data_IF_128444601899
#
_entry.id   IF_128444601899
#
_cell.length_a   1.000
_cell.length_b   1.000
_cell.length_c   1.000
_cell.angle_alpha   90.00
_cell.angle_beta   90.00
_cell.angle_gamma   90.00
#
_symmetry.space_group_name_H-M   'P 1'
#
loop_
_entity.id
_entity.type
_entity.pdbx_description
1 polymer ?
#
# COMPACT_ATOMS: atom_id res chain seq x y z
N UNK A 1 10.06 9.97 -71.08
CA UNK A 1 8.79 10.30 -70.72
C UNK A 1 8.67 9.41 -69.26
N UNK A 2 9.36 8.35 -69.54
CA UNK A 2 8.64 7.31 -68.29
C UNK A 2 9.52 7.73 -67.32
N UNK A 3 10.32 8.63 -66.84
CA UNK A 3 11.29 8.69 -65.38
C UNK A 3 10.16 10.29 -65.12
N UNK A 4 10.31 10.71 -66.05
CA UNK A 4 9.55 12.25 -65.59
C UNK A 4 8.12 11.88 -64.63
N UNK A 5 7.53 11.27 -65.26
CA UNK A 5 6.30 10.75 -64.24
C UNK A 5 6.23 10.22 -63.18
N UNK A 6 7.33 8.96 -62.78
CA UNK A 6 7.92 8.77 -61.84
C UNK A 6 8.13 9.89 -60.46
N UNK A 7 8.84 10.91 -61.07
CA UNK A 7 9.33 11.77 -60.16
C UNK A 7 8.10 13.25 -59.36
N UNK A 8 7.55 12.62 -60.53
CA UNK A 8 6.54 13.81 -59.86
C UNK A 8 5.33 13.05 -59.18
N UNK A 9 5.31 11.85 -59.66
CA UNK A 9 4.31 11.21 -58.40
C UNK A 9 5.15 10.67 -57.26
N UNK A 10 6.21 10.32 -57.12
CA UNK A 10 6.90 10.40 -56.11
C UNK A 10 7.01 12.03 -55.01
N UNK A 11 7.06 13.10 -55.91
CA UNK A 11 7.06 14.31 -55.43
C UNK A 11 5.46 14.88 -55.01
N UNK A 12 4.69 14.40 -55.31
CA UNK A 12 2.88 14.32 -54.83
C UNK A 12 2.64 13.30 -53.67
N UNK A 13 3.03 12.26 -53.57
CA UNK A 13 3.39 10.90 -52.49
C UNK A 13 3.73 11.93 -51.42
N UNK A 14 5.28 12.58 -51.68
CA UNK A 14 5.83 13.02 -50.17
C UNK A 14 5.47 14.06 -49.86
N UNK A 15 5.07 15.13 -50.68
CA UNK A 15 4.19 16.57 -50.69
C UNK A 15 2.72 16.29 -49.36
N UNK A 16 2.31 15.26 -50.18
CA UNK A 16 0.78 14.99 -49.44
C UNK A 16 1.13 14.13 -47.91
N UNK A 17 2.30 13.33 -47.66
CA UNK A 17 2.47 12.56 -46.71
C UNK A 17 2.81 14.19 -45.66
N UNK A 18 3.85 15.08 -46.62
CA UNK A 18 4.07 15.75 -45.63
C UNK A 18 3.21 17.08 -44.93
N UNK A 19 2.07 17.44 -45.62
CA UNK A 19 0.97 18.11 -45.61
C UNK A 19 -0.16 17.59 -44.89
N UNK A 20 -0.36 16.12 -44.78
CA UNK A 20 -1.17 15.27 -43.82
C UNK A 20 -0.62 15.58 -42.51
N UNK A 21 0.92 15.37 -42.26
CA UNK A 21 1.59 15.30 -41.10
C UNK A 21 1.38 16.44 -40.31
N UNK A 22 1.69 17.95 -41.50
CA UNK A 22 1.62 19.27 -40.67
C UNK A 22 -0.01 19.17 -40.46
N UNK A 23 -1.00 19.21 -41.09
CA UNK A 23 -2.35 19.14 -40.72
C UNK A 23 -3.19 18.32 -39.11
N UNK A 24 -2.03 16.93 -39.57
CA UNK A 24 -2.83 16.14 -38.22
C UNK A 24 -1.82 16.63 -36.97
N UNK A 25 -0.45 17.28 -36.91
CA UNK A 25 0.17 17.55 -35.47
C UNK A 25 -0.54 18.93 -35.68
N UNK A 26 -1.07 19.56 -36.43
CA UNK A 26 -1.48 21.26 -36.38
C UNK A 26 -3.30 20.77 -35.62
N UNK A 27 -3.90 20.17 -36.21
CA UNK A 27 -4.86 19.07 -35.58
C UNK A 27 -4.89 19.04 -34.35
N UNK A 28 -3.95 18.13 -33.72
CA UNK A 28 -4.13 17.68 -33.07
C UNK A 28 -3.31 18.24 -31.85
N UNK A 29 -2.88 19.59 -32.47
CA UNK A 29 -2.38 20.34 -31.17
C UNK A 29 -4.17 21.30 -31.42
N UNK A 30 -4.91 21.28 -31.55
CA UNK A 30 -5.49 22.68 -31.39
C UNK A 30 -7.11 21.72 -30.90
N UNK A 31 -7.07 20.00 -31.17
CA UNK A 31 -8.33 19.42 -30.80
C UNK A 31 -7.93 18.37 -29.12
N UNK A 32 -6.77 18.56 -28.84
CA UNK A 32 -6.57 17.89 -27.51
C UNK A 32 -7.02 18.57 -26.60
N UNK A 33 -8.10 18.64 -25.90
CA UNK A 33 -8.39 19.26 -25.02
C UNK A 33 -7.41 18.89 -23.72
N UNK A 34 -6.91 19.95 -22.94
CA UNK A 34 -5.73 19.89 -21.91
C UNK A 34 -6.01 18.18 -21.45
N UNK A 35 -5.35 17.43 -21.66
CA UNK A 35 -5.85 16.15 -21.42
C UNK A 35 -4.78 15.84 -20.05
N UNK A 36 -5.30 16.09 -18.51
CA UNK A 36 -4.75 16.70 -17.43
C UNK A 36 -4.28 15.16 -17.37
N UNK A 37 -2.78 15.45 -16.95
CA UNK A 37 -1.45 13.99 -16.32
C UNK A 37 -2.14 13.24 -15.67
N UNK A 38 -2.10 12.24 -15.54
CA UNK A 38 -2.26 11.59 -13.87
C UNK A 38 -2.17 11.70 -12.53
N UNK A 39 -0.66 12.78 -12.56
CA UNK A 39 -0.35 13.31 -11.36
C UNK A 39 -0.99 15.07 -10.89
N UNK A 40 -1.64 15.39 -12.31
CA UNK A 40 -2.61 16.48 -11.92
C UNK A 40 -4.01 15.94 -11.86
N UNK A 41 -4.53 14.99 -12.27
CA UNK A 41 -5.70 14.55 -11.11
C UNK A 41 -5.36 13.93 -9.91
N UNK A 42 -4.26 13.32 -9.53
CA UNK A 42 -4.37 12.73 -8.39
C UNK A 42 -4.30 13.77 -7.68
N UNK A 43 -3.32 15.23 -7.94
CA UNK A 43 -3.19 16.17 -7.06
C UNK A 43 -4.24 16.87 -6.62
N UNK A 44 -5.82 16.71 -8.27
CA UNK A 44 -6.95 17.17 -7.79
C UNK A 44 -7.50 16.29 -6.38
N UNK A 45 -8.02 15.07 -6.40
CA UNK A 45 -8.10 14.71 -5.81
C UNK A 45 -8.30 14.70 -4.17
N UNK A 46 -6.26 14.66 -4.23
CA UNK A 46 -5.91 15.22 -3.03
C UNK A 46 -6.39 16.05 -2.16
N UNK A 47 -6.32 17.97 -3.07
CA UNK A 47 -7.26 18.54 -2.43
C UNK A 47 -8.54 19.06 -1.90
N UNK A 48 -8.94 17.65 -3.08
CA UNK A 48 -10.76 17.74 -2.44
C UNK A 48 -10.64 17.40 -0.98
N UNK A 49 -9.90 15.45 -0.57
CA UNK A 49 -9.84 15.62 0.99
C UNK A 49 -8.76 16.46 1.58
N UNK A 50 -8.10 17.51 1.05
CA UNK A 50 -7.47 18.27 2.00
C UNK A 50 -8.53 19.61 2.73
N UNK A 51 -9.41 19.61 1.22
CA UNK A 51 -10.45 21.04 1.78
C UNK A 51 -11.50 20.20 2.90
N UNK A 52 -11.80 18.90 2.29
CA UNK A 52 -12.93 18.79 3.87
C UNK A 52 -11.94 18.75 5.25
N UNK A 53 -10.70 18.07 5.13
CA UNK A 53 -9.67 18.20 6.40
C UNK A 53 -9.80 19.74 6.96
N UNK A 54 -9.64 20.57 5.84
CA UNK A 54 -9.31 21.99 6.57
C UNK A 54 -10.49 22.91 6.89
N UNK A 55 -11.70 23.01 6.41
CA UNK A 55 -13.24 23.44 6.10
C UNK A 55 -13.27 22.60 7.41
N UNK A 56 -13.39 22.37 8.63
CA UNK A 56 -13.89 21.52 9.42
C UNK A 56 -14.46 22.15 10.96
N UNK A 57 -14.93 23.31 11.05
CA UNK A 57 -15.04 24.38 12.33
C UNK A 57 -16.85 23.94 12.42
N UNK A 58 -17.65 22.93 11.84
CA UNK A 58 -19.20 22.75 11.82
C UNK A 58 -19.39 21.79 11.92
N UNK A 59 -19.41 20.50 12.63
CA UNK A 59 -19.91 19.24 11.73
C UNK A 59 -20.67 18.62 12.29
N UNK A 60 -21.94 18.81 11.13
CA UNK A 60 -23.08 18.45 11.18
C UNK A 60 -23.28 16.54 10.99
N UNK A 61 -23.72 16.29 11.28
CA UNK A 61 -23.64 14.40 11.83
C UNK A 61 -23.83 14.10 10.24
N UNK A 62 -25.25 14.74 9.39
CA UNK A 62 -25.97 13.87 8.28
C UNK A 62 -24.69 14.24 6.86
N UNK A 63 -24.13 15.32 7.21
CA UNK A 63 -22.89 15.47 6.30
C UNK A 63 -21.71 14.64 6.88
N UNK A 64 -21.38 14.23 7.56
CA UNK A 64 -20.00 13.35 7.73
C UNK A 64 -20.05 11.49 6.81
N UNK A 65 -21.54 11.18 6.83
CA UNK A 65 -21.53 9.76 6.18
C UNK A 65 -21.23 10.55 4.73
N UNK A 66 -21.92 11.35 3.49
CA UNK A 66 -21.87 12.01 2.80
C UNK A 66 -20.26 12.06 2.57
N UNK A 67 -19.70 12.63 3.25
CA UNK A 67 -18.32 13.15 3.19
C UNK A 67 -17.01 11.56 3.18
N UNK A 68 -17.86 11.08 3.95
CA UNK A 68 -16.84 9.84 3.86
C UNK A 68 -16.75 8.96 2.79
N UNK A 69 -18.37 8.85 2.07
CA UNK A 69 -17.97 8.49 0.74
C UNK A 69 -17.21 9.05 -0.19
N UNK A 70 -17.24 9.88 -0.48
CA UNK A 70 -16.44 10.97 -1.11
C UNK A 70 -14.97 11.26 -0.81
N UNK A 71 -14.49 10.67 0.45
CA UNK A 71 -13.22 10.78 0.85
C UNK A 71 -12.80 9.32 -0.11
N UNK A 72 -13.48 8.10 0.35
CA UNK A 72 -13.32 7.07 -0.05
C UNK A 72 -13.34 7.27 -1.06
N UNK A 73 -13.99 7.60 -2.31
CA UNK A 73 -14.06 7.73 -3.71
C UNK A 73 -12.32 8.32 -4.20
N UNK A 74 -11.94 9.60 -3.40
CA UNK A 74 -10.76 10.32 -3.50
C UNK A 74 -9.72 9.31 -3.31
N UNK A 75 -9.73 8.67 -2.15
CA UNK A 75 -8.66 7.66 -1.96
C UNK A 75 -8.26 6.57 -2.99
N UNK A 76 -9.58 6.10 -3.74
CA UNK A 76 -9.77 4.66 -4.48
C UNK A 76 -8.96 5.18 -5.46
N UNK A 77 -9.60 6.92 -6.19
CA UNK A 77 -8.81 7.41 -7.85
C UNK A 77 -7.57 7.65 -7.33
N UNK A 78 -6.75 7.60 -6.38
CA UNK A 78 -5.30 8.17 -6.31
C UNK A 78 -4.81 6.80 -6.41
N UNK A 79 -5.39 5.85 -5.96
CA UNK A 79 -4.67 4.20 -5.57
C UNK A 79 -5.01 3.54 -7.48
N UNK A 80 -5.96 4.35 -8.14
CA UNK A 80 -6.24 4.12 -9.10
C UNK A 80 -5.20 4.17 -10.22
N UNK A 81 -4.58 5.78 -9.79
CA UNK A 81 -3.55 6.42 -10.99
C UNK A 81 -2.52 5.74 -10.79
N UNK A 82 -2.01 5.32 -9.36
CA UNK A 82 -0.81 5.01 -9.36
C UNK A 82 -0.77 3.67 -9.89
N UNK A 83 -1.50 2.59 -10.07
CA UNK A 83 -1.98 1.65 -10.68
C UNK A 83 -1.69 1.49 -11.95
N UNK A 84 -2.92 2.41 -12.58
CA UNK A 84 -2.39 3.01 -14.34
C UNK A 84 -0.99 3.08 -14.45
N UNK A 85 -0.65 4.10 -13.70
CA UNK A 85 0.69 4.38 -13.86
C UNK A 85 1.82 3.50 -13.99
N UNK A 86 2.06 2.86 -13.36
CA UNK A 86 2.62 1.50 -12.97
C UNK A 86 2.04 0.12 -14.36
N UNK A 87 1.16 0.07 -14.84
CA UNK A 87 0.75 -0.72 -15.72
C UNK A 87 1.76 -0.22 -16.60
N UNK A 88 1.26 1.22 -17.25
CA UNK A 88 1.92 1.94 -18.45
C UNK A 88 3.32 1.44 -18.33
N UNK A 89 4.47 2.01 -17.27
CA UNK A 89 5.55 1.94 -17.23
C UNK A 89 6.05 0.18 -17.40
N UNK A 90 5.19 -1.41 -16.99
CA UNK A 90 5.60 -2.43 -17.47
C UNK A 90 5.22 -2.44 -18.67
N UNK A 91 4.22 -1.89 -19.71
CA UNK A 91 4.48 -2.25 -21.01
C UNK A 91 5.43 -1.42 -21.73
N UNK A 92 6.18 -0.14 -21.13
CA UNK A 92 6.96 0.43 -21.99
C UNK A 92 7.80 -0.29 -22.00
N UNK A 93 8.48 0.20 -22.99
CA UNK A 93 10.26 -0.78 -23.45
C UNK A 93 11.45 0.63 -22.67
N UNK A 94 10.90 1.17 -21.70
CA UNK A 94 11.31 2.01 -20.96
C UNK A 94 11.10 1.00 -19.21
N UNK A 95 11.75 0.73 -18.54
CA UNK A 95 11.68 0.53 -17.34
C UNK A 95 12.08 1.39 -16.58
N UNK A 96 12.85 2.25 -16.59
CA UNK A 96 12.92 3.35 -15.58
C UNK A 96 12.32 4.78 -15.89
N UNK A 97 11.05 4.95 -16.36
CA UNK A 97 10.20 5.74 -17.09
C UNK A 97 9.60 6.14 -15.12
N UNK A 98 9.73 7.27 -15.22
CA UNK A 98 9.51 8.22 -13.73
C UNK A 98 8.55 8.32 -12.73
N UNK A 99 8.25 7.13 -11.76
CA UNK A 99 6.85 6.99 -10.98
C UNK A 99 6.54 8.50 -10.55
N UNK A 100 6.14 9.62 -11.41
CA UNK A 100 5.45 10.83 -10.82
C UNK A 100 4.61 10.72 -10.06
N UNK A 101 3.10 9.82 -9.91
CA UNK A 101 2.50 9.59 -9.02
C UNK A 101 2.82 9.10 -7.79
N UNK A 102 3.67 8.11 -7.45
CA UNK A 102 4.52 8.02 -6.34
C UNK A 102 5.34 8.83 -5.60
N UNK A 103 5.89 9.28 -6.18
CA UNK A 103 6.77 10.81 -6.29
C UNK A 103 5.83 11.64 -5.57
N UNK A 104 4.72 12.32 -6.29
CA UNK A 104 4.05 13.37 -5.67
C UNK A 104 3.62 12.91 -4.19
N UNK A 105 3.08 11.41 -4.14
CA UNK A 105 2.79 11.03 -2.54
C UNK A 105 3.60 11.17 -1.61
N UNK A 106 4.49 10.76 -2.02
CA UNK A 106 5.74 10.80 -0.62
C UNK A 106 6.17 12.75 -0.77
N UNK A 107 6.38 13.35 -1.48
CA UNK A 107 6.84 14.68 -1.75
C UNK A 107 5.77 15.78 -1.21
N UNK A 108 4.63 15.09 -1.55
CA UNK A 108 3.35 16.26 -0.23
C UNK A 108 3.28 15.69 0.93
N UNK A 109 3.94 14.76 1.39
CA UNK A 109 3.56 13.83 2.63
C UNK A 109 2.23 13.59 2.99
N UNK A 110 1.75 12.74 2.06
CA UNK A 110 0.02 12.57 2.06
C UNK A 110 -0.12 11.42 2.80
N UNK A 111 1.04 10.61 3.34
CA UNK A 111 0.72 9.22 4.03
C UNK A 111 0.80 10.06 5.08
N UNK A 112 1.56 10.38 6.00
CA UNK A 112 1.56 10.82 7.05
C UNK A 112 0.03 12.04 7.36
N UNK A 113 -0.35 13.02 6.43
CA UNK A 113 -1.78 13.19 6.43
C UNK A 113 -2.38 12.60 6.87
N UNK A 114 -2.78 11.78 6.16
CA UNK A 114 -3.34 10.36 6.19
C UNK A 114 -4.03 9.37 7.70
N UNK A 115 -2.14 9.60 8.22
CA UNK A 115 -2.29 8.83 9.63
C UNK A 115 -2.78 10.11 10.63
N UNK A 116 -2.78 10.95 10.44
CA UNK A 116 -3.18 12.18 11.64
C UNK A 116 -4.66 12.28 11.18
N UNK A 117 -5.49 12.11 9.65
CA UNK A 117 -6.72 11.86 9.67
C UNK A 117 -7.30 10.86 10.17
N UNK A 118 -6.84 9.70 10.58
CA UNK A 118 -7.50 9.09 10.96
C UNK A 118 -7.35 8.59 12.43
N UNK A 119 -5.90 8.91 12.96
CA UNK A 119 -5.94 9.06 14.39
C UNK A 119 -6.86 10.10 14.97
N UNK A 120 -7.72 11.01 14.61
CA UNK A 120 -8.33 11.98 14.74
C UNK A 120 -10.01 11.72 14.34
N UNK A 121 -10.12 10.80 12.96
CA UNK A 121 -11.51 10.57 12.78
C UNK A 121 -11.44 9.07 12.42
N UNK A 122 -12.30 8.30 13.09
CA UNK A 122 -12.58 6.85 13.19
C UNK A 122 -13.41 6.37 11.97
N UNK A 123 -14.20 7.61 11.32
CA UNK A 123 -14.87 6.60 9.74
C UNK A 123 -14.07 6.53 9.08
N UNK A 124 -13.04 6.93 8.62
CA UNK A 124 -12.41 6.66 7.79
C UNK A 124 -10.94 5.86 8.26
N UNK A 125 -10.53 5.56 9.16
CA UNK A 125 -9.24 4.56 9.70
C UNK A 125 -9.30 3.39 8.56
N UNK A 126 -10.43 2.96 8.64
CA UNK A 126 -10.50 1.34 7.48
C UNK A 126 -9.81 1.95 6.04
N UNK A 127 -10.29 2.98 5.28
CA UNK A 127 -10.31 3.09 4.22
C UNK A 127 -8.52 3.60 4.00
N UNK A 128 -8.38 4.56 4.95
CA UNK A 128 -6.96 4.77 5.58
C UNK A 128 -5.83 3.86 5.12
N UNK A 129 -6.80 2.62 6.23
CA UNK A 129 -5.87 1.58 5.63
C UNK A 129 -5.25 0.48 4.51
N UNK A 130 -7.01 0.69 3.87
CA UNK A 130 -7.08 -0.12 2.41
C UNK A 130 -6.04 0.73 1.43
N UNK A 131 -6.07 2.23 1.61
CA UNK A 131 -5.12 2.68 0.70
C UNK A 131 -4.00 2.67 1.13
N UNK A 132 -3.28 2.58 2.38
CA UNK A 132 -1.92 2.00 2.44
C UNK A 132 -1.35 0.68 1.90
N UNK A 133 -2.69 -0.31 1.96
CA UNK A 133 -2.76 -1.85 1.62
C UNK A 133 -2.38 -1.67 0.21
N UNK A 134 -2.84 -0.98 -0.20
CA UNK A 134 -2.64 -0.89 -1.99
C UNK A 134 -1.76 -0.05 -2.08
N UNK A 135 -1.24 0.97 -1.64
CA UNK A 135 -0.16 1.90 -1.85
C UNK A 135 1.21 0.68 -1.79
N UNK A 136 1.26 0.35 -0.62
CA UNK A 136 2.38 -0.72 -0.26
C UNK A 136 2.83 -1.89 -1.38
N UNK A 137 1.48 -2.56 -1.97
CA UNK A 137 1.67 -3.27 -2.71
C UNK A 137 1.91 -3.00 -4.41
N UNK A 138 2.21 -1.70 -4.26
CA UNK A 138 2.47 -1.30 -5.89
C UNK A 138 3.30 -0.66 -5.77
N UNK A 139 4.64 -0.12 -4.57
CA UNK A 139 5.72 0.39 -4.45
C UNK A 139 6.67 -0.60 -4.69
N UNK A 140 8.19 -0.08 -5.16
CA UNK A 140 8.79 -1.11 -4.87
C UNK A 140 9.28 -1.85 -3.90
N UNK A 141 10.31 -2.61 -3.33
CA UNK A 141 10.41 -2.99 -1.65
C UNK A 141 11.49 -1.85 -1.16
N UNK A 142 12.61 -1.29 -1.82
CA UNK A 142 13.42 -0.05 -1.28
C UNK A 142 12.71 1.15 -0.65
N UNK A 143 11.35 1.55 -1.77
CA UNK A 143 10.74 2.54 -1.25
C UNK A 143 9.77 2.22 -0.29
N UNK A 144 9.66 0.87 0.60
CA UNK A 144 8.98 0.84 1.71
C UNK A 144 9.76 1.67 2.86
N UNK A 145 11.06 1.93 2.85
CA UNK A 145 12.21 2.46 3.72
C UNK A 145 11.62 3.73 4.16
N UNK A 146 11.71 4.46 2.81
CA UNK A 146 11.20 5.79 2.85
C UNK A 146 9.74 6.18 3.40
N UNK A 147 8.83 5.22 3.26
CA UNK A 147 7.29 5.07 4.18
C UNK A 147 7.71 4.16 5.59
N UNK A 148 8.74 4.06 6.31
CA UNK A 148 8.46 3.28 7.21
C UNK A 148 7.74 3.85 8.36
N UNK A 149 8.46 5.38 8.09
CA UNK A 149 7.69 6.15 10.00
C UNK A 149 5.89 6.56 9.87
N UNK A 150 5.52 7.10 9.01
CA UNK A 150 3.91 6.97 8.45
C UNK A 150 3.53 5.92 8.60
N UNK A 151 3.83 4.47 8.14
CA UNK A 151 3.44 2.96 8.26
C UNK A 151 3.39 2.49 9.70
N UNK A 152 4.45 2.41 10.30
CA UNK A 152 4.99 2.25 11.66
C UNK A 152 3.75 3.27 12.43
N UNK A 153 3.51 3.97 12.34
CA UNK A 153 3.06 5.33 13.20
C UNK A 153 1.12 4.65 13.41
N UNK A 154 0.71 4.24 11.79
CA UNK A 154 -0.45 3.81 11.60
C UNK A 154 -0.67 2.73 12.25
N UNK A 155 0.61 1.60 12.02
CA UNK A 155 0.08 0.23 12.29
C UNK A 155 -0.35 0.47 13.98
N UNK A 156 0.47 1.28 14.53
CA UNK A 156 0.67 1.03 16.02
C UNK A 156 -0.62 1.98 16.83
N UNK A 157 -0.18 3.01 16.18
CA UNK A 157 -1.35 3.90 16.96
C UNK A 157 -3.03 3.24 17.01
N UNK A 158 -3.33 2.69 15.76
CA UNK A 158 -4.78 2.02 15.02
C UNK A 158 -5.01 0.91 15.90
N UNK A 159 -3.61 -0.09 16.39
CA UNK A 159 -4.09 -1.26 16.62
C UNK A 159 -3.95 -1.35 18.52
N UNK A 160 -3.91 0.35 19.33
CA UNK A 160 -3.67 0.44 20.00
C UNK A 160 -5.30 0.91 20.65
N UNK A 161 -5.53 1.88 19.86
CA UNK A 161 -7.28 2.82 19.33
C UNK A 161 -8.26 1.50 19.97
N UNK A 162 -8.24 0.64 19.20
CA UNK A 162 -9.65 -0.02 19.19
C UNK A 162 -9.37 -1.65 18.66
N UNK A 163 -8.38 -2.42 19.78
CA UNK A 163 -8.25 -3.93 19.60
C UNK A 163 -9.47 -4.29 19.85
N UNK A 164 -10.40 -4.23 19.48
CA UNK A 164 -11.89 -4.97 19.63
C UNK A 164 -12.39 -5.15 18.04
N UNK A 165 -12.17 -4.06 17.24
CA UNK A 165 -12.95 -3.65 15.84
C UNK A 165 -12.41 -4.59 15.54
N UNK A 166 -12.97 -5.51 14.97
CA UNK A 166 -12.17 -6.92 14.03
C UNK A 166 -12.18 -6.36 12.84
N UNK A 167 -13.38 -5.39 12.34
CA UNK A 167 -12.95 -5.19 10.77
C UNK A 167 -11.65 -4.23 10.48
N UNK A 168 -11.61 -3.59 11.54
CA UNK A 168 -10.30 -2.44 11.61
C UNK A 168 -8.74 -3.65 11.70
N UNK A 169 -9.22 -4.31 12.25
CA UNK A 169 -8.34 -5.72 12.55
C UNK A 169 -7.67 -6.48 11.15
N UNK A 170 -9.21 -7.11 10.60
CA UNK A 170 -8.87 -7.30 9.52
C UNK A 170 -8.11 -6.54 8.73
N UNK A 171 -8.12 -5.43 8.67
CA UNK A 171 -7.21 -4.53 7.39
C UNK A 171 -5.72 -4.54 7.86
N UNK A 172 -5.35 -3.70 8.62
CA UNK A 172 -4.32 -3.89 9.98
C UNK A 172 -3.80 -5.48 9.30
N UNK A 173 -4.42 -6.44 9.76
CA UNK A 173 -3.29 -8.17 9.06
C UNK A 173 -3.53 -8.04 7.69
N UNK A 174 -3.99 -7.71 6.78
CA UNK A 174 -3.68 -7.16 5.41
C UNK A 174 -2.96 -6.45 5.14
N UNK A 175 -2.50 -5.20 5.89
CA UNK A 175 -1.22 -4.36 5.75
C UNK A 175 -0.31 -4.80 6.10
N UNK A 176 -0.28 -5.89 7.15
CA UNK A 176 1.19 -6.07 7.82
C UNK A 176 1.70 -7.12 6.99
N UNK A 177 0.89 -8.36 6.42
CA UNK A 177 0.76 -9.14 5.29
C UNK A 177 1.83 -8.62 4.34
N UNK A 178 1.32 -7.20 3.82
CA UNK A 178 1.78 -6.69 2.48
C UNK A 178 2.88 -6.50 2.59
N UNK A 179 3.41 -5.71 3.73
CA UNK A 179 4.57 -5.15 4.48
C UNK A 179 5.90 -6.21 4.40
N UNK A 180 5.35 -7.14 5.08
CA UNK A 180 6.27 -8.59 5.34
C UNK A 180 6.61 -9.25 3.64
N UNK A 181 5.34 -9.04 3.06
CA UNK A 181 5.81 -10.13 1.60
C UNK A 181 6.96 -8.62 0.83
N UNK A 182 7.01 -7.55 1.22
CA UNK A 182 7.81 -6.73 0.65
C UNK A 182 9.66 -6.92 1.30
N UNK A 183 9.55 -7.08 2.84
CA UNK A 183 10.54 -7.95 3.35
C UNK A 183 11.07 -9.21 3.38
N UNK A 184 10.08 -10.22 2.68
CA UNK A 184 10.81 -11.44 2.10
C UNK A 184 11.55 -11.33 0.59
N UNK A 185 11.62 -9.93 0.04
CA UNK A 185 11.72 -9.69 -1.25
C UNK A 185 13.17 -8.90 -0.88
N UNK A 186 13.18 -8.01 0.45
CA UNK A 186 14.47 -7.52 0.58
C UNK A 186 14.44 -7.56 2.25
N UNK A 187 14.77 -8.40 2.54
CA UNK A 187 15.26 -9.22 3.98
C UNK A 187 15.78 -7.92 5.01
N UNK A 188 16.57 -7.09 4.60
CA UNK A 188 17.51 -6.10 4.88
C UNK A 188 16.43 -4.97 5.73
N UNK A 189 14.88 -4.85 5.08
CA UNK A 189 14.50 -3.97 5.47
C UNK A 189 13.81 -4.36 7.19
N UNK A 190 13.94 -5.76 7.39
CA UNK A 190 13.35 -6.19 8.58
C UNK A 190 13.42 -5.42 9.95
N UNK A 191 15.10 -4.87 9.81
CA UNK A 191 15.83 -4.22 11.00
C UNK A 191 14.52 -2.31 11.61
N UNK A 192 13.97 -2.15 10.39
CA UNK A 192 13.15 -1.11 10.27
C UNK A 192 12.13 -1.19 11.53
N UNK A 193 11.70 -2.34 11.30
CA UNK A 193 10.22 -2.57 12.44
C UNK A 193 10.72 -3.15 13.83
N UNK A 194 11.33 -3.69 13.94
CA UNK A 194 11.92 -3.39 15.36
C UNK A 194 12.19 -2.23 16.55
N UNK A 195 11.50 -2.46 17.33
CA UNK A 195 11.82 -1.69 18.11
C UNK A 195 11.98 -2.01 19.76
N UNK A 196 13.26 -1.35 20.55
CA UNK A 196 13.58 -2.03 21.79
C UNK A 196 12.50 -1.63 22.96
N UNK A 197 12.50 -2.24 23.56
CA UNK A 197 11.14 -2.33 24.94
C UNK A 197 12.23 -1.26 26.05
N UNK A 198 11.96 -1.33 26.97
CA UNK A 198 12.03 -0.59 28.44
C UNK A 198 13.08 -1.98 29.46
N UNK A 199 13.10 -3.14 28.63
CA UNK A 199 14.09 -4.20 29.49
C UNK A 199 14.96 -4.77 28.52
N UNK A 200 15.17 -3.87 27.62
CA UNK A 200 16.34 -3.53 26.34
C UNK A 200 16.26 -4.62 25.61
N UNK A 201 14.84 -5.36 25.94
CA UNK A 201 14.83 -6.54 24.68
C UNK A 201 14.07 -5.88 23.47
N UNK A 202 14.41 -6.46 22.39
CA UNK A 202 13.71 -5.93 20.78
C UNK A 202 12.39 -6.30 20.79
N UNK A 203 11.62 -5.91 20.85
CA UNK A 203 10.51 -6.38 20.34
C UNK A 203 10.25 -6.10 18.65
N UNK A 204 9.13 -6.70 18.07
CA UNK A 204 8.73 -6.31 16.37
C UNK A 204 7.00 -6.37 16.41
N UNK A 205 6.81 -4.78 16.78
CA UNK A 205 4.89 -5.09 17.27
C UNK A 205 3.87 -5.70 16.04
N UNK A 206 4.59 -5.36 15.00
CA UNK A 206 3.78 -6.44 13.88
C UNK A 206 3.63 -7.67 14.57
N UNK A 207 4.73 -8.52 14.59
CA UNK A 207 4.34 -9.91 15.27
C UNK A 207 3.36 -10.11 16.64
N UNK A 208 3.29 -9.19 17.30
CA UNK A 208 2.53 -9.20 18.16
C UNK A 208 1.35 -9.16 18.21
N UNK A 209 0.94 -8.41 17.17
CA UNK A 209 -0.34 -8.30 16.40
C UNK A 209 -1.02 -9.63 15.86
N UNK A 210 0.58 -10.13 14.89
CA UNK A 210 -0.23 -11.32 14.37
C UNK A 210 -0.49 -13.14 15.24
N UNK A 211 0.46 -12.59 16.33
CA UNK A 211 0.22 -13.55 16.88
C UNK A 211 -1.10 -14.00 17.61
N UNK A 212 -1.11 -12.38 17.57
CA UNK A 212 -2.78 -12.36 18.95
C UNK A 212 -4.03 -12.92 17.69
N UNK A 213 -4.11 -12.23 16.61
CA UNK A 213 -4.52 -13.03 15.81
C UNK A 213 -4.47 -14.48 14.78
N UNK A 214 -3.39 -15.08 16.00
CA UNK A 214 -3.46 -16.73 15.26
C UNK A 214 -4.77 -17.52 15.20
N UNK A 215 -5.47 -17.32 16.53
CA UNK A 215 -6.37 -18.50 16.95
C UNK A 215 -7.93 -17.68 16.03
N UNK A 216 -7.89 -17.08 15.49
CA UNK A 216 -8.87 -15.87 14.98
C UNK A 216 -9.36 -17.17 13.78
N UNK A 217 -10.42 -17.61 13.57
CA UNK A 217 -11.43 -18.45 12.65
C UNK A 217 -11.60 -17.50 11.19
N UNK A 218 -11.36 -17.87 10.35
CA UNK A 218 -11.71 -17.58 8.61
C UNK A 218 -10.72 -16.70 8.36
N UNK A 219 -10.82 -15.12 7.52
CA UNK A 219 -9.82 -14.96 6.47
C UNK A 219 -7.96 -14.33 7.44
N UNK A 220 -8.62 -13.44 8.58
CA UNK A 220 -7.68 -13.05 9.63
C UNK A 220 -6.93 -13.94 10.21
N UNK A 221 -7.53 -14.71 10.68
CA UNK A 221 -6.15 -15.88 11.37
C UNK A 221 -5.41 -16.19 10.22
N UNK A 222 -6.44 -16.87 9.10
CA UNK A 222 -5.41 -17.36 7.54
C UNK A 222 -4.07 -16.31 7.19
N UNK A 223 -4.89 -15.63 7.12
CA UNK A 223 -3.58 -13.75 6.85
C UNK A 223 -2.70 -13.99 8.01
N UNK A 224 -2.81 -14.01 9.04
CA UNK A 224 -1.85 -13.98 10.19
C UNK A 224 -1.06 -15.20 10.40
N UNK A 225 -1.54 -15.84 10.36
CA UNK A 225 -0.71 -17.56 10.12
C UNK A 225 0.38 -17.34 8.45
N UNK A 226 -0.24 -17.02 7.87
CA UNK A 226 0.76 -16.80 6.26
C UNK A 226 1.81 -16.01 6.37
N UNK A 227 1.31 -14.72 7.05
CA UNK A 227 2.86 -14.04 7.46
C UNK A 227 3.39 -14.11 8.07
N UNK A 228 3.10 -14.96 8.93
CA UNK A 228 4.42 -15.70 10.26
C UNK A 228 4.91 -15.94 9.57
N UNK A 229 4.65 -17.56 8.92
CA UNK A 229 5.34 -17.97 8.19
C UNK A 229 5.83 -17.30 7.16
N UNK A 230 5.98 -16.93 6.67
CA UNK A 230 6.94 -15.84 5.73
C UNK A 230 7.82 -15.71 6.66
N UNK A 231 7.72 -14.56 8.34
CA UNK A 231 8.27 -14.32 8.86
C UNK A 231 9.79 -15.74 9.31
N UNK A 232 8.86 -16.80 9.77
CA UNK A 232 9.64 -17.76 10.05
C UNK A 232 10.83 -18.21 8.92
N UNK A 233 10.53 -18.21 7.82
CA UNK A 233 10.87 -18.52 6.20
C UNK A 233 12.21 -17.77 6.50
N UNK A 234 12.20 -16.51 6.71
CA UNK A 234 13.42 -15.81 7.41
C UNK A 234 14.96 -16.56 7.65
N UNK A 235 14.15 -16.74 9.04
CA UNK A 235 15.11 -17.33 10.04
C UNK A 235 15.89 -19.09 9.46
N UNK A 236 15.47 -19.67 8.63
CA UNK A 236 15.88 -20.73 7.63
C UNK A 236 17.12 -20.14 6.75
N UNK A 237 17.10 -18.91 5.81
CA UNK A 237 17.45 -18.43 4.93
C UNK A 237 18.74 -17.74 5.42
N UNK A 238 18.73 -17.12 6.50
CA UNK A 238 19.10 -16.02 7.52
C UNK A 238 19.81 -16.56 9.18
N UNK A 239 20.62 -17.05 9.37
CA UNK A 239 21.40 -17.60 10.60
C UNK A 239 21.67 -16.56 11.81
N UNK A 240 22.02 -15.19 11.21
CA UNK A 240 22.17 -14.03 11.77
C UNK A 240 20.79 -13.43 12.15
N UNK A 241 19.77 -13.62 11.82
CA UNK A 241 18.23 -13.18 12.26
C UNK A 241 17.73 -14.77 13.16
N UNK A 242 17.83 -15.91 12.51
CA UNK A 242 17.46 -16.71 13.70
C UNK A 242 18.40 -16.51 14.93
N UNK A 243 19.68 -16.31 15.32
CA UNK A 243 20.07 -16.19 16.64
C UNK A 243 19.72 -14.74 17.19
N UNK A 244 19.13 -14.06 16.55
CA UNK A 244 18.78 -12.35 16.80
C UNK A 244 17.30 -12.65 17.59
N UNK A 245 16.63 -13.74 16.87
CA UNK A 245 15.22 -13.88 16.81
C UNK A 245 15.36 -15.52 18.77
N UNK A 246 16.15 -15.58 18.37
CA UNK A 246 16.42 -16.54 19.73
C UNK A 246 17.01 -15.96 21.13
N UNK A 247 17.92 -14.90 20.59
CA UNK A 247 18.90 -14.39 22.03
C UNK A 247 18.14 -12.79 22.45
N UNK A 248 17.54 -12.26 21.32
CA UNK A 248 16.83 -11.06 21.37
C UNK A 248 15.75 -10.57 21.29
N UNK A 249 14.88 -11.26 21.26
CA UNK A 249 13.57 -11.36 21.14
C UNK A 249 12.70 -12.65 22.16
N UNK A 250 11.40 -12.03 22.72
CA UNK A 250 10.12 -12.85 23.15
C UNK A 250 9.90 -13.81 22.19
N UNK A 251 10.07 -14.21 21.18
CA UNK A 251 9.35 -14.57 19.65
C UNK A 251 9.18 -15.87 20.38
N UNK A 252 9.85 -16.84 20.58
CA UNK A 252 9.74 -18.15 20.82
C UNK A 252 8.63 -18.74 22.24
N UNK A 253 8.97 -17.62 23.10
CA UNK A 253 8.18 -17.41 24.03
C UNK A 253 6.41 -17.15 24.19
N UNK A 254 6.60 -16.19 23.15
CA UNK A 254 5.11 -15.43 22.99
C UNK A 254 4.71 -16.79 21.88
N UNK A 255 5.32 -17.40 21.47
CA UNK A 255 4.58 -18.22 20.20
C UNK A 255 4.00 -19.48 21.42
N UNK A 256 5.15 -20.06 22.13
CA UNK A 256 4.94 -21.33 22.85
C UNK A 256 3.39 -20.87 23.60
N UNK A 257 3.24 -19.58 24.21
CA UNK A 257 2.24 -19.92 24.99
C UNK A 257 1.40 -19.28 23.98
N UNK A 258 0.77 -18.90 23.16
CA UNK A 258 -0.23 -18.87 22.36
C UNK A 258 -0.39 -20.68 21.62
N UNK A 259 0.33 -21.03 20.90
CA UNK A 259 0.06 -22.38 20.91
C UNK A 259 -0.80 -23.17 21.70
N UNK A 260 0.16 -23.12 23.44
CA UNK A 260 -0.61 -23.39 24.24
C UNK A 260 -2.03 -23.09 24.35
N UNK A 261 -2.31 -22.15 24.31
CA UNK A 261 -3.89 -21.43 24.32
C UNK A 261 -4.50 -22.00 23.13
N UNK A 262 -4.20 -22.18 22.23
CA UNK A 262 -4.77 -22.58 21.05
C UNK A 262 -5.04 -24.39 21.11
N UNK A 263 -4.07 -25.19 21.49
CA UNK A 263 -4.59 -26.53 22.24
C UNK A 263 -5.28 -26.86 23.46
N UNK A 264 -5.50 -26.01 24.38
CA UNK A 264 -6.50 -26.12 25.47
C UNK A 264 -7.60 -25.36 24.72
N UNK A 265 -8.05 -24.80 23.79
CA UNK A 265 -9.14 -24.41 22.85
C UNK A 265 -10.03 -25.54 22.23
N UNK A 266 -8.95 -26.49 21.62
CA UNK A 266 -9.14 -27.92 21.49
C UNK A 266 -10.37 -28.04 22.25
N UNK A 267 -11.27 -28.68 21.43
CA UNK A 267 -12.48 -29.12 21.77
C UNK A 267 -11.39 -30.83 22.62
N UNK A 268 -11.94 -31.27 23.74
CA UNK A 268 -11.76 -32.50 24.72
C UNK A 268 -12.28 -34.02 24.13
N UNK A 269 -12.09 -34.16 22.88
CA UNK A 269 -12.36 -35.34 22.03
C UNK A 269 -11.37 -36.51 22.35
N UNK A 270 -11.31 -36.44 23.94
CA UNK A 270 -10.94 -37.76 24.69
C UNK A 270 -12.61 -38.93 24.46
N UNK A 271 -12.84 -39.23 23.17
CA UNK A 271 -13.21 -39.97 22.63
C UNK A 271 -12.98 -40.51 21.26
N UNK A 272 -11.39 -41.25 21.72
CA UNK A 272 -11.02 -41.90 20.71
C UNK A 272 -12.01 -43.18 21.50
N UNK A 273 -12.16 -43.53 20.22
CA UNK A 273 -12.88 -44.76 19.86
C UNK A 273 -12.42 -45.85 20.35
N UNK A 274 -12.05 -46.00 21.81
CA UNK A 274 -11.12 -47.83 21.68
C UNK A 274 -11.94 -49.02 21.01
#
# INVERSE_FOLDING_TARGET
QLKLHILIAAAFTQFRKMFLSKIVNSAVEIIAPHIKSKVERLEEEWKCIQSFYNSSKDKDLSKLKYHFEEISNHLENIIRYIKEEDIKIRMSSKPFSNRNCIDFVLENNILLCLVNYAQKDPLIRIEVIKFFTHFVINIQPLLLSAIHNPLEELISSLYEIDEYNTELIQELIKLIHAVIRHIIILPELIVLYFKKNEKDKTNFPMFSILLDCINIRGQTGRVSREALYLILRLCKDDGCFKTFLLNETEFFEIINLHLKMAFTALPNNNTLIV
#
